data_IF_660637547285
#
_entry.id   IF_660637547285
#
_cell.length_a   1.000
_cell.length_b   1.000
_cell.length_c   1.000
_cell.angle_alpha   90.00
_cell.angle_beta   90.00
_cell.angle_gamma   90.00
#
_symmetry.space_group_name_H-M   'P 1'
#
loop_
_entity.id
_entity.type
_entity.pdbx_description
1 polymer ?
#
# COMPACT_ATOMS: atom_id res chain seq x y z
N UNK A 1 -34.66 -34.34 -22.79
CA UNK A 1 -34.60 -33.51 -23.49
C UNK A 1 -33.06 -32.79 -22.32
N UNK A 2 -31.96 -32.44 -22.72
CA UNK A 2 -30.94 -32.84 -21.93
C UNK A 2 -30.83 -31.32 -21.80
N UNK A 3 -30.79 -30.15 -20.80
CA UNK A 3 -30.50 -29.06 -20.39
C UNK A 3 -29.05 -29.18 -19.93
N UNK A 4 -27.93 -28.76 -20.84
CA UNK A 4 -26.86 -27.92 -20.72
C UNK A 4 -26.94 -26.77 -19.94
N UNK A 5 -26.49 -26.74 -19.21
CA UNK A 5 -26.03 -25.68 -17.83
C UNK A 5 -24.79 -24.73 -18.27
N UNK A 6 -24.35 -23.86 -19.59
CA UNK A 6 -23.31 -23.10 -19.70
C UNK A 6 -22.91 -22.39 -18.28
N UNK A 7 -21.99 -22.83 -17.55
CA UNK A 7 -21.08 -21.96 -16.59
C UNK A 7 -20.21 -20.76 -17.38
N UNK A 8 -21.03 -19.83 -17.37
CA UNK A 8 -20.51 -18.64 -17.91
C UNK A 8 -19.33 -18.11 -16.39
N UNK A 9 -18.16 -18.86 -16.29
CA UNK A 9 -17.03 -17.91 -15.73
C UNK A 9 -16.76 -16.96 -15.81
N UNK A 10 -17.46 -15.73 -15.97
CA UNK A 10 -17.23 -13.90 -15.82
C UNK A 10 -15.42 -14.29 -14.99
N UNK A 11 -14.38 -14.14 -15.69
CA UNK A 11 -13.06 -13.86 -15.22
C UNK A 11 -13.38 -12.37 -15.57
N UNK A 12 -14.35 -11.50 -14.72
CA UNK A 12 -13.71 -10.36 -14.50
C UNK A 12 -12.33 -10.11 -14.04
N UNK A 13 -12.13 -8.92 -15.38
CA UNK A 13 -10.18 -8.94 -14.76
C UNK A 13 -10.68 -7.50 -14.17
N UNK A 14 -10.45 -8.32 -12.69
CA UNK A 14 -9.82 -7.39 -11.33
C UNK A 14 -8.24 -7.30 -11.85
N UNK A 15 -8.20 -6.52 -13.19
CA UNK A 15 -6.81 -5.79 -12.87
C UNK A 15 -6.62 -4.77 -11.87
N UNK A 16 -6.24 -5.49 -10.68
CA UNK A 16 -6.08 -4.63 -9.67
C UNK A 16 -4.44 -4.48 -9.71
N UNK A 17 -4.78 -3.08 -10.51
CA UNK A 17 -3.20 -2.82 -10.86
C UNK A 17 -2.50 -2.22 -9.22
N UNK A 18 -2.25 -3.38 -8.48
CA UNK A 18 -1.39 -2.69 -7.15
C UNK A 18 -0.73 -1.35 -6.94
N UNK A 19 -0.80 -0.39 -6.51
CA UNK A 19 -0.23 0.63 -6.78
C UNK A 19 1.75 0.16 -5.50
N UNK A 20 1.14 -0.28 -4.57
CA UNK A 20 2.10 -1.14 -3.73
C UNK A 20 1.94 -2.13 -3.05
N UNK A 21 2.40 -2.88 -2.52
CA UNK A 21 2.48 -3.78 -0.99
C UNK A 21 3.44 -3.28 -0.08
N UNK A 22 2.79 -3.48 1.32
CA UNK A 22 3.43 -3.57 2.33
C UNK A 22 3.04 -3.96 3.38
N UNK A 23 3.90 -4.44 4.40
CA UNK A 23 3.06 -5.33 5.46
C UNK A 23 4.15 -4.28 6.83
N UNK A 24 2.44 -3.80 7.46
CA UNK A 24 2.57 -2.85 8.55
C UNK A 24 2.71 -3.14 9.92
N UNK A 25 3.29 -2.70 10.85
CA UNK A 25 4.14 -3.06 12.27
C UNK A 25 3.79 -1.79 12.95
N UNK A 26 2.73 -3.01 14.10
CA UNK A 26 2.50 -2.07 15.66
C UNK A 26 3.41 -1.07 16.08
N UNK A 27 4.58 -1.80 16.03
CA UNK A 27 5.82 -1.11 16.38
C UNK A 27 7.14 -0.66 15.79
N UNK A 28 8.36 -0.14 16.19
CA UNK A 28 9.08 0.34 15.10
C UNK A 28 9.96 -0.94 15.06
N UNK A 29 11.00 -0.32 13.88
CA UNK A 29 11.75 -1.96 13.48
C UNK A 29 11.26 -2.77 12.84
N UNK A 30 10.15 -2.57 12.25
CA UNK A 30 9.45 -3.91 11.82
C UNK A 30 8.85 -5.46 12.87
N UNK A 31 8.26 -5.04 14.39
CA UNK A 31 8.37 -5.76 14.99
C UNK A 31 6.22 -5.45 15.29
N UNK A 32 6.26 -6.59 16.18
CA UNK A 32 5.21 -6.67 17.01
C UNK A 32 3.95 -7.34 15.87
N UNK A 33 2.68 -6.72 16.20
CA UNK A 33 1.22 -7.23 15.47
C UNK A 33 1.60 -6.72 14.21
N UNK A 34 0.86 -7.28 12.97
CA UNK A 34 1.40 -6.93 11.68
C UNK A 34 0.23 -7.28 10.64
N UNK A 35 0.50 -6.34 9.39
CA UNK A 35 -0.85 -6.69 8.46
C UNK A 35 -0.48 -6.42 7.26
N UNK A 36 -0.55 -7.34 6.27
CA UNK A 36 -0.12 -6.75 4.93
C UNK A 36 -1.31 -5.59 4.35
N UNK A 37 -1.13 -5.11 3.23
CA UNK A 37 -1.79 -3.92 2.88
C UNK A 37 -1.41 -3.50 1.24
N UNK A 38 -2.25 -4.13 0.62
CA UNK A 38 -2.49 -3.90 -0.77
C UNK A 38 -3.13 -1.96 -0.98
N UNK A 39 -2.37 -1.21 -1.44
CA UNK A 39 -2.43 0.02 -2.04
C UNK A 39 -2.69 0.11 -3.45
N UNK A 40 -3.76 0.36 -4.01
CA UNK A 40 -4.26 0.28 -5.14
C UNK A 40 -3.98 1.37 -5.58
N UNK A 41 -3.65 1.22 -7.03
CA UNK A 41 -3.47 2.68 -8.13
C UNK A 41 -5.08 3.72 -7.62
N UNK A 42 -3.93 4.93 -7.15
CA UNK A 42 -5.10 6.35 -7.69
C UNK A 42 -5.38 6.00 -6.18
N UNK A 43 -5.26 5.02 -5.03
CA UNK A 43 -6.24 5.18 -3.75
C UNK A 43 -5.60 6.06 -2.84
N UNK A 44 -6.37 6.19 -1.87
CA UNK A 44 -5.80 6.00 -0.02
C UNK A 44 -6.58 5.10 1.04
N UNK A 45 -5.77 4.05 1.31
CA UNK A 45 -6.09 3.38 1.91
C UNK A 45 -5.64 3.45 3.50
N UNK A 46 -6.05 2.91 4.19
CA UNK A 46 -6.34 3.17 5.33
C UNK A 46 -6.20 1.75 6.39
N UNK A 47 -4.99 1.72 6.90
CA UNK A 47 -4.68 0.73 8.06
C UNK A 47 -5.39 -0.06 9.06
N UNK A 48 -6.57 0.55 9.34
CA UNK A 48 -7.57 0.31 10.55
C UNK A 48 -6.85 0.24 11.86
N UNK A 49 -5.72 0.38 11.98
CA UNK A 49 -5.00 0.91 13.24
C UNK A 49 -3.73 1.39 12.77
N UNK A 50 -2.54 2.03 14.05
CA UNK A 50 -1.53 2.83 13.88
C UNK A 50 -0.44 2.24 13.65
N UNK A 51 -0.12 1.79 12.48
CA UNK A 51 1.51 1.22 12.54
C UNK A 51 2.57 2.39 12.27
N UNK A 52 3.63 2.13 13.49
CA UNK A 52 4.99 2.51 13.41
C UNK A 52 6.14 2.47 12.41
N UNK A 53 5.75 1.37 11.94
CA UNK A 53 6.56 1.13 10.70
C UNK A 53 6.36 0.21 9.77
N UNK A 54 6.86 -0.31 8.41
CA UNK A 54 6.10 -0.82 7.41
C UNK A 54 7.71 -1.47 6.83
N UNK A 55 7.27 -2.85 6.37
CA UNK A 55 8.49 -3.03 5.46
C UNK A 55 7.42 -3.40 3.84
N UNK A 56 8.24 -2.89 3.12
CA UNK A 56 7.96 -2.46 1.56
C UNK A 56 8.21 -4.54 0.75
N UNK A 57 7.16 -4.74 0.47
CA UNK A 57 7.26 -6.35 -0.04
C UNK A 57 7.28 -6.45 -1.68
N UNK A 58 6.23 -5.41 -2.29
CA UNK A 58 6.08 -5.39 -4.06
C UNK A 58 6.06 -3.99 -4.46
N UNK A 59 6.83 -3.63 -5.38
CA UNK A 59 6.24 -2.33 -6.35
C UNK A 59 5.40 -2.45 -7.24
N UNK A 60 4.50 -1.69 -7.38
CA UNK A 60 3.50 -1.42 -8.27
C UNK A 60 3.62 -1.89 -9.75
N UNK A 61 3.11 -1.62 -10.35
CA UNK A 61 3.20 -1.47 -12.09
C UNK A 61 3.10 -0.35 -12.97
N UNK A 62 2.66 0.45 -12.68
CA UNK A 62 2.57 1.99 -13.07
C UNK A 62 3.43 2.76 -12.36
N UNK A 63 3.76 4.10 -13.22
CA UNK A 63 4.27 4.76 -11.96
C UNK A 63 3.42 5.98 -11.66
N UNK A 64 3.30 5.65 -10.36
CA UNK A 64 2.40 6.30 -9.01
C UNK A 64 3.67 6.75 -7.82
N UNK A 65 3.52 7.54 -7.37
CA UNK A 65 4.12 7.92 -5.87
C UNK A 65 3.36 7.78 -4.64
N UNK A 66 3.87 6.53 -3.84
CA UNK A 66 3.80 6.02 -2.76
C UNK A 66 4.14 7.33 -1.46
N UNK A 67 3.03 7.67 -1.13
CA UNK A 67 2.94 8.53 0.77
C UNK A 67 2.61 8.02 1.66
N UNK A 68 3.07 8.07 2.67
CA UNK A 68 1.92 7.84 3.87
C UNK A 68 1.68 8.87 4.71
N UNK A 69 0.83 9.08 6.02
CA UNK A 69 0.18 10.26 5.80
C UNK A 69 -0.05 10.31 7.52
N UNK A 70 -0.35 11.51 7.92
CA UNK A 70 -0.54 11.55 9.43
C UNK A 70 -2.31 11.80 9.67
N UNK A 71 -3.01 11.90 8.83
CA UNK A 71 -4.08 11.37 8.82
C UNK A 71 -4.84 10.32 8.14
N UNK A 72 -6.63 10.53 8.67
CA UNK A 72 -7.01 9.12 8.00
C UNK A 72 -7.66 9.22 6.55
N UNK A 73 -6.93 10.48 5.82
CA UNK A 73 -7.18 10.49 4.54
C UNK A 73 -5.59 11.14 3.82
N UNK A 74 -5.61 10.96 2.65
CA UNK A 74 -4.80 11.31 1.67
C UNK A 74 -4.56 12.65 1.33
N UNK A 75 -4.68 13.68 1.90
CA UNK A 75 -4.84 14.67 1.64
C UNK A 75 -3.18 15.96 1.46
N UNK A 76 -3.33 16.62 0.95
CA UNK A 76 -1.93 17.58 0.62
C UNK A 76 -1.44 18.16 1.80
N UNK A 77 -0.35 18.30 2.45
CA UNK A 77 0.53 18.57 3.38
C UNK A 77 0.03 17.95 4.79
N UNK A 78 -0.29 16.40 4.62
CA UNK A 78 -0.31 15.65 6.02
C UNK A 78 0.34 14.58 5.72
N UNK A 79 1.22 14.65 4.98
CA UNK A 79 2.52 13.60 4.48
C UNK A 79 3.36 13.46 5.03
N UNK A 80 3.72 12.35 5.89
CA UNK A 80 4.15 11.68 7.10
C UNK A 80 6.05 11.93 6.11
N UNK A 81 5.71 10.71 5.15
CA UNK A 81 7.63 10.09 4.50
C UNK A 81 6.68 9.95 2.82
N UNK A 82 7.53 9.88 2.28
CA UNK A 82 7.63 10.00 0.60
C UNK A 82 7.68 11.55 0.45
N UNK A 83 7.41 11.77 -0.99
CA UNK A 83 6.36 10.84 -2.27
C UNK A 83 8.16 9.61 -2.52
N UNK A 84 7.63 8.60 -2.69
CA UNK A 84 8.26 7.35 -3.63
C UNK A 84 8.14 7.10 -4.68
N UNK A 85 8.84 6.47 -5.59
CA UNK A 85 8.18 5.65 -6.83
C UNK A 85 7.78 4.31 -6.42
N UNK A 86 6.28 4.50 -6.33
CA UNK A 86 5.95 2.98 -6.00
C UNK A 86 5.55 1.81 -6.81
N UNK A 87 6.72 1.56 -8.35
CA UNK A 87 6.95 0.85 -9.28
C UNK A 87 8.36 0.64 -9.30
N UNK A 88 9.22 0.83 -8.76
CA UNK A 88 10.57 0.82 -8.57
C UNK A 88 11.55 1.35 -6.99
N UNK A 89 12.78 0.57 -6.88
CA UNK A 89 13.31 0.90 -6.01
C UNK A 89 13.95 2.48 -5.81
N UNK A 90 13.76 3.51 -5.06
CA UNK A 90 14.71 4.55 -5.23
C UNK A 90 14.47 4.92 -3.35
N UNK A 91 15.69 5.39 -3.02
CA UNK A 91 16.29 6.41 -1.59
C UNK A 91 16.24 5.13 -0.57
N UNK A 92 15.30 5.37 0.51
CA UNK A 92 14.86 4.23 1.14
C UNK A 92 13.99 3.18 0.81
N UNK A 93 13.11 3.43 -0.39
CA UNK A 93 11.77 2.07 -1.07
C UNK A 93 12.45 1.25 -1.82
N UNK A 94 12.71 0.39 -0.82
CA UNK A 94 13.13 -1.45 -1.31
C UNK A 94 12.54 -2.35 -1.04
N UNK A 95 12.33 -3.43 -1.57
CA UNK A 95 11.73 -4.45 -0.99
C UNK A 95 12.73 -4.90 -0.28
N UNK A 96 11.75 -5.64 0.96
CA UNK A 96 12.50 -5.97 2.18
C UNK A 96 12.97 -4.47 3.22
N UNK A 97 12.99 -3.49 2.72
CA UNK A 97 13.60 -2.91 3.72
C UNK A 97 12.36 -2.30 4.71
N UNK A 98 13.01 -1.82 6.22
CA UNK A 98 11.95 -1.55 7.03
C UNK A 98 12.35 0.04 7.23
N UNK A 99 10.84 0.78 6.93
CA UNK A 99 10.62 2.09 7.06
C UNK A 99 9.79 2.80 8.33
N UNK A 100 11.19 3.18 9.38
CA UNK A 100 10.61 3.39 10.76
C UNK A 100 9.82 5.37 11.00
N UNK A 101 9.13 5.10 11.39
CA UNK A 101 8.19 6.76 11.63
C UNK A 101 8.46 7.48 12.49
N UNK A 102 9.75 7.66 13.09
CA UNK A 102 10.47 8.26 13.82
C UNK A 102 9.50 8.37 15.02
N UNK A 103 8.76 7.97 15.65
CA UNK A 103 7.85 8.10 16.77
C UNK A 103 6.40 8.60 16.62
N UNK A 104 6.15 8.51 14.87
CA UNK A 104 4.88 8.92 14.56
C UNK A 104 4.31 7.57 14.26
N UNK A 105 3.02 7.61 14.14
CA UNK A 105 2.05 6.64 13.50
C UNK A 105 1.48 6.72 12.39
N UNK A 106 1.19 5.79 11.08
CA UNK A 106 0.38 6.06 9.87
C UNK A 106 -0.90 6.01 9.79
N UNK A 107 -1.54 6.67 9.22
CA UNK A 107 -3.31 7.04 9.70
C UNK A 107 -3.70 6.61 8.02
N UNK A 108 -3.06 6.64 7.09
CA UNK A 108 -3.14 6.46 6.03
C UNK A 108 -2.16 5.94 4.69
N UNK A 109 -2.80 5.62 3.54
CA UNK A 109 -1.51 5.08 2.56
C UNK A 109 -1.95 5.53 1.36
N UNK A 110 -1.21 6.55 0.51
CA UNK A 110 -1.88 6.68 -0.56
C UNK A 110 -0.74 6.19 -1.80
N UNK A 111 -1.65 5.91 -3.15
CA UNK A 111 -0.90 5.72 -4.21
C UNK A 111 -1.49 6.77 -5.28
N UNK A 112 -0.60 7.74 -6.39
CA UNK A 112 -1.54 8.92 -6.88
C UNK A 112 0.16 9.21 -7.57
N UNK A 113 -0.69 9.56 -8.96
CA UNK A 113 -0.07 10.00 -10.47
C UNK A 113 1.01 11.17 -9.80
N UNK A 114 2.19 10.64 -10.07
CA UNK A 114 3.51 11.24 -9.77
C UNK A 114 4.04 11.88 -11.46
#
# INVERSE_FOLDING_TARGET
MQLSYVLVLGLGLASSASGYVVTMYKDPSCRGASRRLNVWDNTCSNPGFDPKSVRVEVFGSAPQNARFYSEANCLAGTVLQGPWRADHENYSWKIGACLDMKGWSIKSFGSRIG
#
